data_IF_032692541068
#
_entry.id   IF_032692541068
#
_cell.length_a   1.000
_cell.length_b   1.000
_cell.length_c   1.000
_cell.angle_alpha   90.00
_cell.angle_beta   90.00
_cell.angle_gamma   90.00
#
_symmetry.space_group_name_H-M   'P 1'
#
loop_
_entity.id
_entity.type
_entity.pdbx_description
1 polymer ?
#
# COMPACT_ATOMS: atom_id res chain seq x y z
N UNK A 1 -36.25 -68.04 39.22
CA UNK A 1 -34.62 -68.23 38.74
C UNK A 1 -34.47 -66.25 38.86
N UNK A 2 -34.19 -65.88 40.33
CA UNK A 2 -32.70 -65.54 40.51
C UNK A 2 -31.84 -65.08 39.18
N UNK A 3 -31.33 -64.20 38.99
CA UNK A 3 -30.77 -63.09 40.11
C UNK A 3 -30.16 -62.10 39.77
N UNK A 4 -30.16 -61.45 41.37
CA UNK A 4 -29.78 -60.03 41.88
C UNK A 4 -28.18 -60.06 41.51
N UNK A 5 -27.47 -58.65 41.22
CA UNK A 5 -26.64 -58.51 42.35
C UNK A 5 -25.39 -57.23 41.01
N UNK A 6 -25.12 -56.02 42.12
CA UNK A 6 -24.11 -54.88 41.93
C UNK A 6 -23.79 -54.59 40.86
N UNK A 7 -23.29 -53.13 41.17
CA UNK A 7 -22.45 -52.26 42.37
C UNK A 7 -22.31 -50.74 42.33
N UNK A 8 -22.01 -50.32 43.35
CA UNK A 8 -21.64 -49.05 43.92
C UNK A 8 -20.88 -48.05 42.87
N UNK A 9 -20.91 -46.98 42.43
CA UNK A 9 -20.01 -45.91 42.80
C UNK A 9 -18.84 -46.00 41.74
N UNK A 10 -18.59 -44.70 41.03
CA UNK A 10 -17.37 -43.77 41.11
C UNK A 10 -17.32 -42.26 40.42
N UNK A 11 -17.95 -41.15 41.04
CA UNK A 11 -16.73 -40.34 40.89
C UNK A 11 -15.98 -39.41 39.62
N UNK A 12 -16.49 -38.62 39.67
CA UNK A 12 -16.40 -37.49 38.50
C UNK A 12 -14.39 -37.10 38.04
N UNK A 13 -14.21 -37.55 37.11
CA UNK A 13 -13.47 -36.62 36.05
C UNK A 13 -13.67 -35.96 34.74
N UNK A 14 -14.56 -34.99 34.95
CA UNK A 14 -14.22 -34.23 33.43
C UNK A 14 -13.27 -33.42 33.41
N UNK A 15 -12.20 -33.96 32.84
CA UNK A 15 -10.95 -33.90 32.33
C UNK A 15 -11.97 -32.90 30.97
N UNK A 16 -12.79 -32.44 31.27
CA UNK A 16 -12.61 -31.31 29.47
C UNK A 16 -11.23 -31.13 29.22
N UNK A 17 -10.73 -31.97 28.15
CA UNK A 17 -9.47 -31.38 27.80
C UNK A 17 -10.06 -30.04 27.59
N UNK A 18 -8.74 -29.14 27.62
CA UNK A 18 -8.78 -28.14 26.80
C UNK A 18 -8.02 -28.34 25.58
N UNK A 19 -8.94 -29.04 24.68
CA UNK A 19 -8.29 -28.98 23.32
C UNK A 19 -7.58 -27.89 22.73
N UNK A 20 -6.01 -27.85 23.03
CA UNK A 20 -5.74 -26.68 22.45
C UNK A 20 -6.48 -26.22 20.89
N UNK A 21 -7.11 -25.23 21.24
CA UNK A 21 -7.56 -23.99 20.20
C UNK A 21 -6.43 -23.39 20.26
N UNK A 22 -5.22 -23.90 19.74
CA UNK A 22 -4.13 -22.77 18.71
C UNK A 22 -5.20 -21.52 18.17
N UNK A 23 -4.96 -20.51 18.85
CA UNK A 23 -5.72 -19.26 18.68
C UNK A 23 -5.12 -19.04 17.25
N UNK A 24 -6.16 -19.33 16.10
CA UNK A 24 -6.28 -19.02 14.98
C UNK A 24 -5.63 -17.51 14.77
N UNK A 25 -4.23 -17.08 14.52
CA UNK A 25 -3.82 -15.81 14.57
C UNK A 25 -4.96 -14.97 13.58
N UNK A 26 -5.65 -14.12 14.13
CA UNK A 26 -6.99 -13.03 13.26
C UNK A 26 -6.30 -13.20 12.33
N UNK A 27 -7.13 -13.52 11.20
CA UNK A 27 -7.10 -13.65 9.29
C UNK A 27 -6.50 -12.13 9.47
N UNK A 28 -5.33 -11.71 9.00
CA UNK A 28 -4.55 -10.90 8.58
C UNK A 28 -5.30 -10.44 7.23
N UNK A 29 -5.99 -9.19 7.23
CA UNK A 29 -6.39 -8.52 5.61
C UNK A 29 -5.89 -8.46 5.03
N UNK A 30 -6.02 -8.65 3.68
CA UNK A 30 -5.58 -9.08 2.24
C UNK A 30 -4.87 -7.62 1.88
N UNK A 31 -5.03 -6.28 2.73
CA UNK A 31 -4.13 -5.30 2.66
C UNK A 31 -3.56 -5.26 3.28
N UNK A 32 -3.19 -6.02 4.48
CA UNK A 32 -1.76 -5.77 5.09
C UNK A 32 -0.71 -6.03 4.57
N UNK A 33 0.28 -5.29 4.66
CA UNK A 33 1.45 -5.31 4.32
C UNK A 33 2.39 -6.66 3.98
N UNK A 34 2.38 -6.91 4.76
CA UNK A 34 2.99 -8.62 5.07
C UNK A 34 2.13 -9.57 3.70
N UNK A 35 0.56 -9.44 3.88
CA UNK A 35 0.07 -10.58 2.40
C UNK A 35 0.15 -9.77 1.39
N UNK A 36 0.57 -8.64 1.45
CA UNK A 36 0.64 -7.60 -0.41
C UNK A 36 2.03 -8.28 -0.53
N UNK A 37 3.10 -8.03 -0.11
CA UNK A 37 4.69 -8.39 0.48
C UNK A 37 4.84 -9.97 -0.45
N UNK A 38 4.07 -10.79 0.26
CA UNK A 38 4.32 -12.04 -0.05
C UNK A 38 3.34 -12.47 -1.18
N UNK A 39 2.02 -11.60 -1.65
CA UNK A 39 1.63 -12.06 -3.20
C UNK A 39 2.50 -11.32 -3.99
N UNK A 40 2.70 -10.51 -3.68
CA UNK A 40 4.04 -9.94 -5.22
C UNK A 40 5.31 -10.40 -4.71
N UNK A 41 5.91 -11.19 -4.19
CA UNK A 41 7.07 -12.19 -4.29
C UNK A 41 6.60 -13.34 -5.00
N UNK A 42 5.52 -14.22 -4.80
CA UNK A 42 5.10 -15.46 -5.46
C UNK A 42 4.93 -14.62 -7.44
N UNK A 43 4.28 -13.48 -7.31
CA UNK A 43 4.06 -13.01 -8.92
C UNK A 43 5.29 -12.71 -9.20
N UNK A 44 6.50 -11.99 -9.00
CA UNK A 44 7.89 -11.87 -9.04
C UNK A 44 8.62 -13.46 -9.48
N UNK A 45 8.06 -14.51 -8.88
CA UNK A 45 9.02 -15.51 -9.00
C UNK A 45 8.44 -16.13 -10.23
N UNK A 46 7.38 -15.78 -11.03
CA UNK A 46 6.67 -16.31 -12.49
C UNK A 46 6.54 -15.28 -13.33
N UNK A 47 6.74 -14.08 -13.25
CA UNK A 47 6.71 -12.71 -13.91
C UNK A 47 7.43 -12.72 -15.02
N UNK A 48 7.84 -12.63 -16.41
CA UNK A 48 8.51 -12.41 -17.12
C UNK A 48 8.43 -10.62 -17.36
N UNK A 49 9.34 -10.51 -18.05
CA UNK A 49 10.31 -8.91 -17.58
C UNK A 49 9.04 -7.97 -17.74
N UNK A 50 8.28 -8.00 -19.01
CA UNK A 50 7.26 -6.98 -19.38
C UNK A 50 5.73 -7.10 -18.27
N UNK A 51 6.36 -8.16 -17.21
CA UNK A 51 4.76 -8.09 -16.21
C UNK A 51 5.43 -8.14 -14.68
N UNK A 52 6.59 -7.85 -14.04
CA UNK A 52 7.09 -7.68 -13.40
C UNK A 52 7.30 -6.06 -13.12
N UNK A 53 6.23 -5.34 -13.49
CA UNK A 53 6.19 -3.77 -13.09
C UNK A 53 5.27 -3.20 -11.78
N UNK A 54 4.15 -4.40 -12.54
CA UNK A 54 3.18 -4.16 -11.20
C UNK A 54 3.69 -5.02 -9.38
N UNK A 55 4.15 -6.21 -9.84
CA UNK A 55 4.26 -6.85 -8.42
C UNK A 55 5.65 -6.03 -7.71
N UNK A 56 6.73 -5.85 -8.86
CA UNK A 56 7.69 -4.89 -7.99
C UNK A 56 7.33 -3.34 -7.44
N UNK A 57 6.72 -2.67 -7.85
CA UNK A 57 5.84 -1.92 -7.05
C UNK A 57 4.56 -2.46 -6.28
N UNK A 58 4.40 -3.22 -5.95
CA UNK A 58 3.97 -3.93 -5.35
C UNK A 58 4.52 -4.43 -3.97
N UNK A 59 5.79 -4.98 -4.18
CA UNK A 59 6.31 -5.20 -3.08
C UNK A 59 7.53 -4.31 -2.95
N UNK A 60 7.78 -3.02 -3.39
CA UNK A 60 8.70 -1.83 -3.14
C UNK A 60 7.82 -0.86 -1.86
N UNK A 61 5.78 -1.14 -2.20
CA UNK A 61 5.22 -0.22 -1.41
C UNK A 61 4.75 -1.12 -0.20
N UNK A 62 5.06 -2.29 -0.21
CA UNK A 62 4.95 -3.20 0.80
C UNK A 62 5.99 -3.22 2.25
N UNK A 63 7.56 -3.25 0.92
CA UNK A 63 8.18 -2.82 2.03
C UNK A 63 8.74 -1.74 2.61
N UNK A 64 7.81 -0.46 2.13
CA UNK A 64 8.10 -0.01 2.56
C UNK A 64 7.25 0.41 3.99
N UNK A 65 6.03 0.17 4.00
CA UNK A 65 4.62 0.08 4.78
C UNK A 65 5.00 -1.19 6.03
N UNK A 66 6.10 -1.55 5.78
CA UNK A 66 6.91 -2.50 6.54
C UNK A 66 8.43 -2.51 7.07
N UNK A 67 8.51 -1.22 7.06
CA UNK A 67 10.22 -0.47 7.15
C UNK A 67 11.28 -1.14 7.11
N UNK A 68 11.21 -2.16 5.75
CA UNK A 68 12.02 -2.78 5.39
C UNK A 68 12.90 -1.76 4.50
N UNK A 69 13.83 -0.78 4.21
CA UNK A 69 14.12 -0.02 3.71
C UNK A 69 15.12 -0.27 2.55
N UNK A 70 15.94 -1.12 2.73
CA UNK A 70 16.71 -1.79 1.94
C UNK A 70 16.34 -2.60 0.90
N UNK A 71 15.21 -3.04 1.46
CA UNK A 71 14.44 -4.25 0.51
C UNK A 71 13.01 -3.30 -0.37
N UNK A 72 13.15 -2.45 0.17
CA UNK A 72 12.08 -1.18 -0.75
C UNK A 72 12.96 -0.39 -1.42
N UNK A 73 14.30 -0.19 -1.62
CA UNK A 73 15.43 0.27 -2.11
C UNK A 73 15.18 -0.46 -3.23
N UNK A 74 15.70 -1.54 -2.92
CA UNK A 74 16.30 -2.69 -4.11
C UNK A 74 15.05 -2.42 -5.22
N UNK A 75 13.81 -2.86 -4.61
CA UNK A 75 12.56 -3.52 -5.30
C UNK A 75 11.93 -1.87 -6.43
N UNK A 76 12.18 -0.88 -5.72
CA UNK A 76 12.20 0.64 -6.68
C UNK A 76 13.29 0.80 -7.73
N UNK A 77 14.66 0.31 -7.24
CA UNK A 77 15.37 0.49 -8.26
C UNK A 77 15.53 -0.85 -8.96
N UNK A 78 14.88 -1.96 -9.09
CA UNK A 78 14.61 -3.00 -10.10
C UNK A 78 13.45 -2.74 -11.00
N UNK A 79 12.59 -1.89 -10.62
CA UNK A 79 11.18 -1.30 -11.36
C UNK A 79 11.56 -0.33 -11.96
N UNK A 80 12.16 0.53 -12.01
CA UNK A 80 12.86 1.83 -12.73
C UNK A 80 13.93 0.93 -13.73
N UNK A 81 15.03 0.17 -13.37
CA UNK A 81 15.46 -0.66 -14.67
C UNK A 81 14.61 -1.54 -15.12
N UNK A 82 13.47 -2.15 -14.52
CA UNK A 82 12.96 -2.47 -15.88
C UNK A 82 12.19 -2.10 -16.81
N UNK A 83 11.23 -0.93 -15.67
CA UNK A 83 10.72 0.08 -16.70
C UNK A 83 11.45 0.42 -18.23
N UNK A 84 13.20 0.79 -17.89
CA UNK A 84 13.58 1.01 -18.23
C UNK A 84 14.18 0.24 -19.78
N UNK A 85 13.66 -0.89 -19.90
CA UNK A 85 14.05 -2.38 -20.91
C UNK A 85 12.67 -2.57 -21.55
N UNK A 86 11.58 -2.14 -20.94
CA UNK A 86 10.19 -2.28 -21.65
C UNK A 86 9.49 -1.67 -22.22
N UNK A 87 8.84 -2.05 -23.07
CA UNK A 87 8.37 -1.00 -24.38
C UNK A 87 7.28 0.23 -23.38
N UNK A 88 6.23 -0.29 -22.36
CA UNK A 88 5.55 -0.13 -21.76
C UNK A 88 5.92 1.01 -20.39
N UNK A 89 6.68 0.96 -19.81
CA UNK A 89 7.56 1.09 -19.04
C UNK A 89 7.91 2.45 -18.39
N UNK A 90 8.45 3.81 -19.49
CA UNK A 90 7.86 5.00 -19.50
C UNK A 90 6.60 5.52 -19.55
N UNK A 91 5.65 4.95 -19.23
CA UNK A 91 4.06 5.28 -19.01
C UNK A 91 3.99 5.98 -18.18
N UNK A 92 2.78 6.93 -18.14
CA UNK A 92 2.70 7.83 -17.30
C UNK A 92 2.24 7.12 -15.63
N UNK A 93 1.81 6.27 -15.77
CA UNK A 93 1.29 5.44 -14.31
C UNK A 93 2.70 4.76 -13.68
N UNK A 94 3.65 4.14 -14.28
CA UNK A 94 4.90 3.92 -14.09
C UNK A 94 5.92 4.92 -13.19
N UNK A 95 6.00 6.30 -14.34
CA UNK A 95 6.40 7.04 -13.48
C UNK A 95 5.73 7.57 -12.67
N UNK A 96 4.32 8.00 -12.29
CA UNK A 96 4.17 8.14 -11.44
C UNK A 96 4.70 7.60 -10.23
N UNK A 97 4.45 5.95 -10.13
CA UNK A 97 4.62 5.25 -9.06
C UNK A 97 6.48 5.02 -8.70
N UNK A 98 7.19 5.45 -9.59
CA UNK A 98 8.76 5.37 -9.67
C UNK A 98 8.74 6.70 -8.01
N UNK A 99 7.98 7.66 -8.70
CA UNK A 99 8.31 9.49 -8.08
C UNK A 99 7.62 8.75 -6.34
N UNK A 100 6.33 8.14 -6.32
CA UNK A 100 5.63 8.26 -5.22
C UNK A 100 6.39 7.20 -4.45
N UNK A 101 7.14 6.09 -4.53
CA UNK A 101 7.87 5.54 -4.27
C UNK A 101 9.42 5.75 -3.20
N UNK A 102 9.99 6.84 -4.27
CA UNK A 102 11.00 7.22 -4.39
C UNK A 102 11.29 8.74 -3.14
N UNK A 103 9.96 8.87 -2.97
CA UNK A 103 9.55 10.12 -2.25
C UNK A 103 9.23 9.55 -0.94
N UNK A 104 8.36 8.33 -1.07
CA UNK A 104 8.16 7.64 0.41
C UNK A 104 9.51 7.28 0.98
N UNK A 105 10.70 6.79 0.25
CA UNK A 105 12.13 6.27 0.97
C UNK A 105 12.60 7.53 1.45
N UNK A 106 12.60 8.48 0.43
CA UNK A 106 13.32 9.69 1.23
C UNK A 106 12.58 10.37 2.70
N UNK A 107 10.86 10.37 2.92
CA UNK A 107 10.37 10.43 3.98
C UNK A 107 11.50 9.77 5.02
N UNK A 108 11.29 8.17 4.60
CA UNK A 108 11.55 7.18 5.82
C UNK A 108 13.38 7.22 6.22
N UNK A 109 13.86 8.50 5.39
CA UNK A 109 15.45 8.72 5.84
C UNK A 109 15.68 10.63 5.63
N UNK A 110 14.49 10.60 6.73
CA UNK A 110 13.92 12.31 7.00
C UNK A 110 14.83 13.23 5.88
N UNK A 111 14.66 13.10 4.54
CA UNK A 111 14.96 13.63 3.67
C UNK A 111 14.02 14.49 3.14
N UNK A 112 13.29 15.33 3.73
CA UNK A 112 11.41 16.17 3.43
C UNK A 112 12.01 16.77 2.45
N UNK A 113 12.53 17.91 1.79
CA UNK A 113 13.00 18.61 0.27
C UNK A 113 12.99 17.35 -0.40
N UNK A 114 13.77 16.44 -0.20
CA UNK A 114 13.45 15.25 -1.83
C UNK A 114 12.06 14.30 -2.19
N UNK A 115 11.27 14.00 -0.47
CA UNK A 115 10.19 14.29 -0.20
C UNK A 115 8.91 14.85 -1.29
N UNK A 116 9.18 15.79 -1.11
CA UNK A 116 8.46 17.24 -1.64
C UNK A 116 8.63 17.51 -3.54
N UNK A 117 9.74 16.85 -3.28
CA UNK A 117 10.08 16.95 -4.79
C UNK A 117 9.60 15.95 -5.45
N UNK A 118 9.75 14.49 -5.08
CA UNK A 118 9.03 13.38 -5.20
C UNK A 118 7.76 13.53 -5.89
N UNK A 119 7.03 14.16 -4.76
CA UNK A 119 5.54 14.22 -5.03
C UNK A 119 4.95 15.23 -6.25
N UNK A 120 5.52 16.49 -6.11
CA UNK A 120 5.39 17.43 -7.20
C UNK A 120 5.36 16.37 -8.77
N UNK A 121 6.89 15.79 -8.96
CA UNK A 121 7.32 15.05 -10.19
C UNK A 121 6.05 14.07 -10.58
N UNK A 122 5.84 13.39 -9.76
CA UNK A 122 4.39 12.22 -9.72
C UNK A 122 3.23 13.02 -10.36
N UNK A 123 3.19 14.40 -9.60
CA UNK A 123 1.57 15.25 -10.41
C UNK A 123 2.11 15.90 -11.76
N UNK A 124 3.05 16.15 -12.24
CA UNK A 124 3.78 16.84 -13.48
C UNK A 124 3.58 15.51 -14.85
N UNK A 125 3.12 14.15 -14.31
CA UNK A 125 2.94 13.55 -15.32
C UNK A 125 1.59 13.69 -16.48
N UNK A 126 1.76 13.45 -17.31
CA UNK A 126 0.45 13.44 -18.63
C UNK A 126 -0.86 12.79 -18.49
N UNK A 127 -1.01 12.23 -17.46
CA UNK A 127 -2.01 11.00 -17.29
C UNK A 127 -1.93 10.27 -18.01
N UNK A 128 -2.80 8.52 -17.66
CA UNK A 128 -2.88 7.92 -18.36
C UNK A 128 -4.22 7.39 -18.05
N UNK A 129 -4.58 6.08 -18.81
CA UNK A 129 -5.87 5.99 -18.76
C UNK A 129 -6.55 5.10 -17.20
N UNK A 130 -5.74 4.95 -16.53
CA UNK A 130 -5.64 4.34 -15.15
C UNK A 130 -5.69 5.61 -13.99
N UNK A 131 -4.64 6.65 -14.28
CA UNK A 131 -4.82 7.59 -13.48
C UNK A 131 -6.03 8.66 -13.74
N UNK A 132 -6.54 8.39 -14.99
CA UNK A 132 -7.52 9.45 -15.43
C UNK A 132 -8.83 8.57 -14.82
N UNK A 133 -8.54 7.54 -14.52
CA UNK A 133 -9.83 6.56 -13.57
C UNK A 133 -9.81 6.56 -12.67
N UNK A 134 -9.20 5.60 -12.31
CA UNK A 134 -8.44 5.53 -10.81
C UNK A 134 -8.01 6.85 -9.31
N UNK A 135 -7.46 7.18 -10.81
CA UNK A 135 -6.85 8.83 -10.10
C UNK A 135 -5.22 8.23 -9.44
N UNK A 136 -4.83 8.93 -8.86
CA UNK A 136 -3.30 9.03 -8.77
C UNK A 136 -3.05 8.46 -7.16
N UNK A 137 -2.18 7.95 -6.69
CA UNK A 137 -1.71 7.40 -5.68
C UNK A 137 -1.93 8.82 -4.41
N UNK A 138 -2.47 8.88 -3.39
CA UNK A 138 -2.43 9.81 -2.21
C UNK A 138 -1.07 9.68 -1.37
N UNK A 139 -0.68 7.89 -1.27
CA UNK A 139 -0.11 7.89 -0.04
C UNK A 139 1.26 8.39 0.58
N UNK A 140 2.06 9.11 -0.84
CA UNK A 140 3.13 9.84 -0.28
C UNK A 140 2.83 11.72 0.48
N UNK A 141 1.49 11.75 -0.39
CA UNK A 141 0.63 13.09 0.39
C UNK A 141 0.09 12.71 0.93
N UNK A 142 -0.56 11.93 1.76
CA UNK A 142 -0.91 11.61 3.04
C UNK A 142 0.40 11.71 4.02
N UNK A 143 1.28 11.36 4.14
CA UNK A 143 2.75 11.06 4.46
C UNK A 143 3.35 12.48 5.18
N UNK A 144 3.30 13.43 3.87
CA UNK A 144 3.79 14.89 4.02
C UNK A 144 2.34 15.72 5.12
N UNK A 145 1.38 15.38 4.51
CA UNK A 145 0.87 15.84 5.63
C UNK A 145 0.88 15.41 7.20
N UNK A 146 0.83 14.66 7.02
CA UNK A 146 1.67 13.85 8.70
C UNK A 146 2.64 14.80 9.70
N UNK A 147 3.52 15.34 8.41
CA UNK A 147 4.66 16.47 8.64
C UNK A 147 4.41 17.81 8.70
N UNK A 148 2.74 18.10 8.70
CA UNK A 148 2.59 19.33 8.50
C UNK A 148 2.54 20.22 6.59
N UNK A 149 3.41 18.97 5.83
CA UNK A 149 3.77 20.13 4.09
C UNK A 149 1.85 20.14 3.64
N UNK A 150 1.21 20.87 3.69
CA UNK A 150 0.30 21.13 3.09
C UNK A 150 0.08 22.19 2.17
N UNK A 151 1.49 22.85 1.90
CA UNK A 151 1.70 23.84 0.80
C UNK A 151 1.96 22.87 -0.79
N UNK A 152 2.98 22.00 -0.36
CA UNK A 152 3.11 20.75 -1.79
C UNK A 152 1.91 19.89 -1.94
N UNK A 153 1.34 19.84 -1.02
CA UNK A 153 -0.06 19.16 -1.25
C UNK A 153 -0.65 19.60 -1.60
N UNK A 154 -1.08 20.61 -1.54
CA UNK A 154 -1.74 21.42 -2.67
C UNK A 154 -1.41 21.90 -3.97
N UNK A 155 -0.28 21.78 -3.89
CA UNK A 155 0.24 22.09 -5.28
C UNK A 155 -0.17 20.68 -6.18
N UNK A 156 0.54 19.72 -5.31
CA UNK A 156 0.34 18.13 -6.21
C UNK A 156 -1.16 17.96 -6.74
N UNK A 157 -2.39 18.26 -5.80
CA UNK A 157 -3.29 18.53 -5.95
C UNK A 157 -4.08 19.27 -7.22
N UNK A 158 -3.18 20.37 -7.37
CA UNK A 158 -3.62 21.07 -8.81
C UNK A 158 -2.64 20.63 -9.91
N UNK A 159 -1.91 19.99 -10.29
CA UNK A 159 -0.76 19.18 -10.80
C UNK A 159 -2.02 17.86 -11.05
N UNK A 160 -2.59 16.93 -10.10
CA UNK A 160 -3.60 16.19 -10.37
C UNK A 160 -4.69 16.47 -11.10
N UNK A 161 -5.73 17.71 -10.94
CA UNK A 161 -6.19 18.17 -11.52
C UNK A 161 -6.37 18.51 -13.09
N UNK A 162 -5.12 18.39 -13.90
CA UNK A 162 -4.88 18.06 -15.51
C UNK A 162 -5.31 16.28 -15.58
N UNK A 163 -5.49 15.78 -15.06
CA UNK A 163 -5.36 14.24 -15.48
C UNK A 163 -6.37 14.01 -14.82
N UNK A 164 -7.10 13.52 -13.57
CA UNK A 164 -7.74 12.90 -12.63
C UNK A 164 -9.18 13.96 -12.94
N UNK A 165 -9.91 13.90 -14.30
CA UNK A 165 -11.30 14.86 -14.67
C UNK A 165 -12.50 14.23 -14.03
N UNK A 166 -12.94 13.13 -13.71
CA UNK A 166 -13.64 12.62 -13.41
C UNK A 166 -14.34 12.69 -11.94
N UNK A 167 -13.61 13.21 -11.26
CA UNK A 167 -13.38 13.17 -9.64
C UNK A 167 -13.38 14.70 -9.33
N UNK A 168 -13.63 15.82 -9.77
CA UNK A 168 -13.13 16.76 -9.62
C UNK A 168 -13.80 16.99 -8.31
N UNK A 169 -14.66 16.63 -8.18
CA UNK A 169 -15.37 17.12 -6.29
C UNK A 169 -14.78 16.64 -5.30
N UNK A 170 -13.84 15.26 -5.57
CA UNK A 170 -13.28 14.68 -4.76
C UNK A 170 -11.94 15.48 -4.01
N UNK A 171 -11.37 16.25 -5.49
CA UNK A 171 -10.10 16.79 -5.22
C UNK A 171 -10.22 18.51 -4.90
N UNK A 172 -11.68 18.84 -4.94
CA UNK A 172 -12.18 20.02 -4.83
C UNK A 172 -12.05 19.99 -3.18
N UNK A 173 -12.79 18.91 -2.37
CA UNK A 173 -13.02 18.81 -1.01
C UNK A 173 -11.77 18.20 -0.24
N UNK A 174 -10.99 17.66 -1.13
CA UNK A 174 -9.77 17.37 -0.17
C UNK A 174 -8.88 18.69 -0.32
N UNK A 175 -9.08 19.47 -1.47
CA UNK A 175 -7.95 20.44 -0.89
C UNK A 175 -8.85 21.73 -0.43
N UNK A 176 -9.67 21.42 0.35
CA UNK A 176 -10.72 22.58 0.86
C UNK A 176 -10.35 21.78 2.47
N UNK A 177 -10.50 20.51 2.58
CA UNK A 177 -10.13 19.50 3.86
C UNK A 177 -8.57 20.17 4.32
N UNK A 178 -7.72 20.01 3.54
CA UNK A 178 -6.03 19.89 3.52
C UNK A 178 -5.99 22.05 3.70
N UNK A 179 -6.46 22.78 3.00
CA UNK A 179 -6.04 24.41 3.63
C UNK A 179 -7.26 24.54 5.29
N UNK A 180 -7.81 23.89 5.25
CA UNK A 180 -8.48 23.67 6.60
C UNK A 180 -7.64 23.41 8.12
N UNK A 181 -6.61 22.67 7.44
CA UNK A 181 -5.56 21.74 7.96
C UNK A 181 -5.73 20.12 8.30
N UNK A 182 -7.26 20.13 8.13
CA UNK A 182 -7.91 18.25 8.07
C UNK A 182 -7.16 17.65 6.91
N UNK A 183 -7.17 16.23 7.85
CA UNK A 183 -6.49 14.98 6.91
C UNK A 183 -7.97 14.60 6.41
N UNK A 184 -7.56 14.62 4.51
CA UNK A 184 -8.57 14.14 3.93
C UNK A 184 -8.44 12.60 4.04
N UNK A 185 -10.11 12.03 3.62
CA UNK A 185 -9.98 10.64 3.65
C UNK A 185 -9.77 10.04 2.39
N UNK A 186 -8.30 10.12 1.93
CA UNK A 186 -8.17 9.31 0.65
C UNK A 186 -8.35 7.83 0.03
N UNK A 187 -9.18 7.09 1.28
CA UNK A 187 -9.92 5.88 1.28
C UNK A 187 -8.48 4.67 -0.22
N UNK A 188 -9.17 4.27 -1.05
CA UNK A 188 -8.52 3.27 -2.13
C UNK A 188 -7.64 4.00 -2.55
N UNK A 189 -7.37 5.60 -3.13
CA UNK A 189 -6.18 6.20 -3.25
C UNK A 189 -4.45 6.06 -2.51
N UNK A 190 -5.34 5.32 -1.50
CA UNK A 190 -3.79 4.89 -0.55
C UNK A 190 -3.17 4.01 -1.42
N UNK A 191 -3.57 2.99 -1.95
CA UNK A 191 -3.69 1.54 -2.53
C UNK A 191 -3.10 1.11 -3.76
N UNK A 192 -4.28 1.82 -4.54
CA UNK A 192 -4.35 1.67 -6.25
C UNK A 192 -3.22 2.56 -6.80
#
# INVERSE_FOLDING_TARGET
MLTQRMFLMLLLLICSGVSAQAQREPEISPLHPKNRLAKALEELRTAEDQWRLSPLRQAAMASIDLEQLEQAQKYTDDLEETANRVEFGHNADVVHWLNILRGRLALRQDKLEEARKYLLKAGEVKGSPVLGSFGPNMKLAKELLEKNEREVVLQYFALCAKFWMHEDDTLKQWTQEVSEGKMPNFGGNLYY
#
